data_IF_184549081543
#
_entry.id   IF_184549081543
#
_cell.length_a   1.000
_cell.length_b   1.000
_cell.length_c   1.000
_cell.angle_alpha   90.00
_cell.angle_beta   90.00
_cell.angle_gamma   90.00
#
_symmetry.space_group_name_H-M   'P 1'
#
loop_
_entity.id
_entity.type
_entity.pdbx_description
1 polymer ?
#
# COMPACT_ATOMS: atom_id res chain seq x y z
N UNK A 1 3.10 48.29 8.13
CA UNK A 1 3.99 47.71 8.64
C UNK A 1 3.94 46.55 8.13
N UNK A 2 4.15 45.66 7.92
CA UNK A 2 5.00 44.58 7.05
C UNK A 2 5.78 43.55 7.58
N UNK A 3 6.02 43.55 8.90
CA UNK A 3 7.20 43.08 9.92
C UNK A 3 7.01 41.84 10.19
N UNK A 4 5.63 41.06 9.44
CA UNK A 4 5.05 39.38 10.44
C UNK A 4 5.61 38.62 9.25
N UNK A 5 6.35 38.81 8.01
CA UNK A 5 6.82 37.27 7.41
C UNK A 5 8.18 37.07 6.94
N UNK A 6 8.13 36.17 8.30
CA UNK A 6 9.51 35.72 8.69
C UNK A 6 10.64 35.27 7.09
N UNK A 7 11.78 35.87 6.92
CA UNK A 7 12.75 35.90 5.57
C UNK A 7 12.84 34.58 5.90
N UNK A 8 13.57 33.97 4.03
CA UNK A 8 14.17 32.68 3.70
C UNK A 8 14.98 32.16 4.61
N UNK A 9 16.06 33.17 5.42
CA UNK A 9 17.46 33.00 5.93
C UNK A 9 16.65 32.99 7.65
N UNK A 10 15.80 33.51 8.06
CA UNK A 10 15.16 33.29 9.29
C UNK A 10 14.32 31.64 9.65
N UNK A 11 13.62 31.53 8.35
CA UNK A 11 13.27 30.13 8.08
C UNK A 11 14.35 29.16 8.09
N UNK A 12 15.39 29.19 7.72
CA UNK A 12 17.02 28.44 7.30
C UNK A 12 17.62 28.39 8.60
N UNK A 13 17.26 29.31 9.73
CA UNK A 13 18.29 29.61 10.97
C UNK A 13 17.24 28.63 11.65
N UNK A 14 16.20 28.76 11.54
CA UNK A 14 15.09 27.77 12.64
C UNK A 14 15.78 26.13 13.15
N UNK A 15 15.84 26.06 14.15
CA UNK A 15 16.00 24.88 14.83
C UNK A 15 14.85 23.85 14.50
N UNK A 16 15.15 22.38 14.67
CA UNK A 16 14.40 21.22 14.46
C UNK A 16 12.95 21.42 15.22
N UNK A 17 13.29 22.06 16.22
CA UNK A 17 11.80 21.75 16.96
C UNK A 17 10.92 23.01 16.70
N UNK A 18 11.78 24.48 16.50
CA UNK A 18 11.12 25.30 16.34
C UNK A 18 10.15 24.88 14.59
N UNK A 19 11.12 25.04 14.47
CA UNK A 19 10.35 24.30 12.70
C UNK A 19 9.37 23.67 12.69
N UNK A 20 9.45 22.26 13.61
CA UNK A 20 8.25 21.36 13.91
C UNK A 20 7.14 22.01 14.60
N UNK A 21 7.42 23.06 15.51
CA UNK A 21 6.52 23.88 16.05
C UNK A 21 5.46 24.97 15.19
N UNK A 22 6.53 25.34 14.48
CA UNK A 22 5.66 26.66 13.22
C UNK A 22 5.25 25.64 12.64
N UNK A 23 5.48 24.67 11.60
CA UNK A 23 4.71 23.68 10.93
C UNK A 23 3.73 23.34 11.85
N UNK A 24 3.27 22.81 13.11
CA UNK A 24 1.80 22.34 13.73
C UNK A 24 1.06 23.66 13.90
N UNK A 25 1.77 24.65 13.96
CA UNK A 25 0.47 25.68 13.90
C UNK A 25 0.02 26.47 12.89
N UNK A 26 0.97 26.36 11.69
CA UNK A 26 0.46 26.38 10.60
C UNK A 26 -0.43 25.24 9.28
N UNK A 27 -0.62 23.86 9.90
CA UNK A 27 -1.30 22.81 9.64
C UNK A 27 -2.58 23.28 9.94
N UNK A 28 -3.64 23.58 8.65
CA UNK A 28 -4.91 23.85 8.74
C UNK A 28 -5.51 22.63 9.41
N UNK A 29 -6.68 22.99 10.63
CA UNK A 29 -7.12 21.97 10.98
C UNK A 29 -8.05 21.10 10.28
N UNK A 30 -7.93 19.68 10.16
CA UNK A 30 -8.58 18.85 9.06
C UNK A 30 -10.15 19.00 8.97
N UNK A 31 -10.66 19.65 10.12
CA UNK A 31 -11.98 19.82 10.55
C UNK A 31 -12.74 21.12 9.46
N UNK A 32 -11.57 21.92 8.56
CA UNK A 32 -12.03 23.19 7.92
C UNK A 32 -12.09 22.34 6.54
N UNK A 33 -11.30 21.29 6.27
CA UNK A 33 -11.19 20.47 5.29
C UNK A 33 -12.02 19.60 5.02
N UNK A 34 -12.67 19.13 5.97
CA UNK A 34 -13.74 18.41 6.28
C UNK A 34 -14.58 17.46 7.41
N UNK A 35 -15.74 17.58 7.27
CA UNK A 35 -16.66 17.81 8.60
C UNK A 35 -15.97 16.64 9.39
N UNK A 36 -15.52 16.79 10.73
CA UNK A 36 -15.11 15.87 11.53
C UNK A 36 -16.29 14.80 12.34
N UNK A 37 -17.61 14.97 12.02
CA UNK A 37 -18.30 14.42 12.25
C UNK A 37 -18.57 13.11 11.29
N UNK A 38 -18.70 13.58 10.01
CA UNK A 38 -18.30 12.69 8.98
C UNK A 38 -17.57 11.54 8.68
N UNK A 39 -15.70 12.26 8.97
CA UNK A 39 -14.80 11.77 9.47
C UNK A 39 -14.91 10.75 10.35
N UNK A 40 -15.30 11.22 11.86
CA UNK A 40 -15.50 10.11 12.75
C UNK A 40 -16.63 8.70 12.09
N UNK A 41 -17.75 9.14 11.86
CA UNK A 41 -18.73 8.35 11.09
C UNK A 41 -17.92 7.36 10.63
N UNK A 42 -17.54 8.03 9.42
CA UNK A 42 -16.67 6.89 8.61
C UNK A 42 -15.79 5.62 8.64
N UNK A 43 -15.03 6.57 9.92
CA UNK A 43 -14.16 6.01 10.59
C UNK A 43 -14.44 4.93 11.29
N UNK A 44 -15.83 5.19 12.41
CA UNK A 44 -16.21 4.01 12.80
C UNK A 44 -16.65 2.75 12.28
N UNK A 45 -17.15 3.32 11.01
CA UNK A 45 -18.25 2.27 9.92
C UNK A 45 -17.04 1.21 9.16
N UNK A 46 -16.16 1.59 8.80
CA UNK A 46 -14.87 0.95 8.23
C UNK A 46 -14.33 0.29 9.23
N UNK A 47 -13.87 1.11 10.33
CA UNK A 47 -12.99 0.23 11.59
C UNK A 47 -14.15 -0.89 12.11
N UNK A 48 -15.52 -0.64 12.08
CA UNK A 48 -16.56 -1.86 12.57
C UNK A 48 -16.85 -2.86 11.33
N UNK A 49 -16.59 -2.85 10.39
CA UNK A 49 -16.76 -3.65 9.45
C UNK A 49 -15.31 -4.53 8.99
N UNK A 50 -14.20 -4.11 9.71
CA UNK A 50 -12.83 -4.45 9.55
C UNK A 50 -12.77 -5.32 10.87
N UNK A 51 -13.02 -4.46 11.56
CA UNK A 51 -12.85 -5.83 13.47
C UNK A 51 -14.24 -6.57 13.12
N UNK A 52 -15.55 -6.46 12.84
CA UNK A 52 -16.58 -7.62 12.90
C UNK A 52 -15.94 -8.85 11.68
N UNK A 53 -15.46 -8.30 10.51
CA UNK A 53 -15.20 -8.99 9.24
C UNK A 53 -14.02 -9.97 10.27
N UNK A 54 -13.11 -9.54 10.50
CA UNK A 54 -11.89 -10.24 11.86
C UNK A 54 -12.23 -11.47 12.49
N UNK A 55 -13.63 -10.83 13.11
CA UNK A 55 -13.87 -11.63 14.62
C UNK A 55 -15.06 -12.24 13.32
N UNK A 56 -15.58 -12.34 12.92
CA UNK A 56 -16.13 -13.59 12.02
C UNK A 56 -15.03 -14.47 10.89
N UNK A 57 -14.32 -14.14 10.47
CA UNK A 57 -12.89 -14.48 9.64
C UNK A 57 -12.34 -16.13 10.63
N UNK A 58 -12.23 -15.27 11.88
CA UNK A 58 -12.00 -16.69 13.17
C UNK A 58 -12.26 -17.63 13.31
N UNK A 59 -14.19 -17.62 13.51
CA UNK A 59 -14.68 -19.05 13.50
C UNK A 59 -14.79 -19.66 11.99
N UNK A 60 -14.67 -19.04 10.95
CA UNK A 60 -14.86 -19.73 9.83
C UNK A 60 -13.50 -20.52 9.34
N UNK A 61 -12.44 -19.80 9.74
CA UNK A 61 -11.22 -20.71 9.29
C UNK A 61 -11.03 -21.72 10.40
N UNK A 62 -11.69 -22.04 11.59
CA UNK A 62 -11.60 -22.88 12.76
C UNK A 62 -12.86 -23.79 11.80
N UNK A 63 -13.64 -23.71 11.45
CA UNK A 63 -14.87 -24.44 10.97
C UNK A 63 -14.17 -25.06 9.29
N UNK A 64 -13.45 -24.13 8.65
CA UNK A 64 -12.69 -24.75 7.13
C UNK A 64 -11.66 -25.66 7.80
N UNK A 65 -10.66 -25.68 8.64
CA UNK A 65 -9.95 -26.29 9.29
C UNK A 65 -10.26 -27.65 9.56
N UNK A 66 -11.63 -27.75 10.29
CA UNK A 66 -12.08 -29.15 10.53
C UNK A 66 -13.03 -29.66 9.74
N UNK A 67 -13.60 -29.09 8.57
CA UNK A 67 -14.48 -29.61 7.63
C UNK A 67 -14.24 -30.25 6.57
N UNK A 68 -12.92 -29.26 5.80
CA UNK A 68 -12.53 -29.69 4.77
C UNK A 68 -11.71 -31.14 4.80
N UNK A 69 -11.93 -31.28 3.35
CA UNK A 69 -11.50 -33.22 2.94
C UNK A 69 -10.24 -32.64 2.72
N UNK A 70 -9.04 -33.76 2.68
CA UNK A 70 -7.91 -34.29 2.99
C UNK A 70 -7.50 -34.02 0.98
N UNK A 71 -8.16 -34.52 0.09
CA UNK A 71 -8.01 -34.46 -0.65
C UNK A 71 -8.90 -33.58 -1.35
N UNK A 72 -9.34 -32.74 -1.81
CA UNK A 72 -10.58 -31.89 -2.18
C UNK A 72 -9.83 -31.84 -4.55
N UNK A 73 -10.84 -31.92 -5.39
CA UNK A 73 -10.55 -31.52 -6.64
C UNK A 73 -10.73 -30.00 -7.02
N UNK A 74 -10.55 -29.44 -7.89
CA UNK A 74 -10.86 -28.33 -7.55
C UNK A 74 -10.82 -28.41 -8.89
N UNK A 75 -12.50 -27.82 -9.51
CA UNK A 75 -13.19 -28.28 -10.99
C UNK A 75 -12.34 -27.33 -11.80
N UNK A 76 -11.80 -25.75 -11.51
CA UNK A 76 -11.53 -24.67 -12.27
C UNK A 76 -10.08 -24.43 -12.13
N UNK A 77 -9.49 -25.78 -11.93
CA UNK A 77 -7.75 -25.40 -11.27
C UNK A 77 -7.08 -24.81 -12.00
N UNK A 78 -6.43 -24.74 -13.27
CA UNK A 78 -6.34 -24.30 -14.42
C UNK A 78 -6.47 -22.31 -14.78
N UNK A 79 -8.11 -22.61 -14.76
CA UNK A 79 -8.25 -21.34 -14.76
C UNK A 79 -8.10 -20.32 -13.66
N UNK A 80 -8.57 -20.61 -12.36
CA UNK A 80 -8.05 -20.07 -11.15
C UNK A 80 -6.69 -19.43 -11.06
N UNK A 81 -5.14 -20.31 -11.55
CA UNK A 81 -4.50 -20.15 -12.00
C UNK A 81 -3.73 -18.97 -13.02
N UNK A 82 -4.80 -19.24 -14.23
CA UNK A 82 -4.37 -18.13 -15.40
C UNK A 82 -5.08 -16.81 -15.01
N UNK A 83 -6.03 -17.09 -14.31
CA UNK A 83 -7.21 -15.81 -13.49
C UNK A 83 -5.87 -14.80 -12.81
N UNK A 84 -5.68 -15.63 -11.52
CA UNK A 84 -4.34 -15.11 -11.12
C UNK A 84 -2.94 -14.54 -11.88
N UNK A 85 -2.52 -14.96 -12.65
CA UNK A 85 -1.64 -14.67 -13.22
C UNK A 85 -1.70 -13.49 -14.20
N UNK A 86 -3.29 -13.20 -14.47
CA UNK A 86 -3.77 -12.27 -15.73
C UNK A 86 -3.72 -11.04 -14.57
N UNK A 87 -4.17 -11.26 -13.13
CA UNK A 87 -4.55 -10.41 -12.75
C UNK A 87 -3.02 -9.21 -12.25
N UNK A 88 -2.10 -10.67 -11.67
CA UNK A 88 -1.05 -9.72 -11.52
C UNK A 88 0.05 -9.57 -12.67
N UNK A 89 0.03 -9.58 -13.96
CA UNK A 89 -0.16 -8.97 -15.25
C UNK A 89 -0.24 -7.97 -15.16
N UNK A 90 -1.75 -8.06 -14.79
CA UNK A 90 -1.87 -6.31 -14.80
C UNK A 90 -1.85 -5.54 -14.04
N UNK A 91 -1.34 -6.17 -13.24
CA UNK A 91 -0.80 -5.09 -11.91
C UNK A 91 0.84 -4.73 -12.26
N UNK A 92 1.50 -5.59 -12.34
CA UNK A 92 2.87 -5.65 -12.72
C UNK A 92 3.06 -4.55 -14.38
N UNK A 93 2.18 -4.73 -15.06
CA UNK A 93 2.08 -3.89 -16.43
C UNK A 93 1.59 -2.50 -16.19
N UNK A 94 0.64 -2.03 -15.46
CA UNK A 94 0.37 -0.88 -14.73
C UNK A 94 1.30 -0.38 -13.77
N UNK A 95 1.84 -0.95 -13.19
CA UNK A 95 3.39 -0.51 -12.18
C UNK A 95 4.21 0.08 -13.10
N UNK A 96 4.78 -0.86 -14.23
CA UNK A 96 5.62 -0.67 -14.96
C UNK A 96 5.58 0.91 -16.23
N UNK A 97 4.02 1.12 -16.38
CA UNK A 97 3.74 2.19 -17.12
C UNK A 97 3.81 3.27 -16.42
N UNK A 98 3.16 3.38 -15.05
CA UNK A 98 2.61 4.42 -14.31
C UNK A 98 4.16 4.81 -13.57
N UNK A 99 4.81 3.90 -13.43
CA UNK A 99 6.36 4.06 -13.18
C UNK A 99 7.15 4.77 -13.80
N UNK A 100 6.71 4.52 -15.55
CA UNK A 100 7.53 5.18 -16.54
C UNK A 100 7.05 6.35 -17.11
N UNK A 101 5.63 6.90 -16.89
CA UNK A 101 5.43 7.97 -16.79
C UNK A 101 5.22 8.58 -15.69
N UNK A 102 5.95 8.53 -14.35
CA UNK A 102 5.77 8.85 -12.76
C UNK A 102 4.85 9.50 -12.25
N UNK A 103 3.82 8.76 -12.80
CA UNK A 103 2.19 8.86 -11.87
C UNK A 103 2.30 8.66 -10.72
N UNK A 104 1.79 9.55 -9.73
CA UNK A 104 1.54 8.65 -8.34
C UNK A 104 0.58 7.87 -8.31
N UNK A 105 -0.23 7.15 -9.00
CA UNK A 105 -0.82 5.98 -9.06
C UNK A 105 0.00 4.70 -9.07
N UNK A 106 1.25 4.54 -9.33
CA UNK A 106 2.44 3.88 -9.30
C UNK A 106 2.65 3.59 -7.44
N UNK A 107 1.73 3.89 -6.53
CA UNK A 107 2.40 3.83 -5.51
C UNK A 107 0.82 2.78 -4.91
N UNK A 108 -0.03 2.91 -5.08
CA UNK A 108 -1.19 1.80 -5.63
C UNK A 108 -1.12 0.86 -6.16
N UNK A 109 -0.43 0.60 -7.43
CA UNK A 109 -0.35 -0.79 -8.21
C UNK A 109 1.14 -1.60 -7.81
N UNK A 110 1.92 -0.65 -7.23
CA UNK A 110 3.23 -1.06 -6.71
C UNK A 110 2.85 -1.91 -5.38
N UNK A 111 2.36 -1.22 -4.62
CA UNK A 111 2.29 -1.92 -3.56
C UNK A 111 1.41 -3.29 -3.59
N UNK A 112 0.14 -3.32 -4.26
CA UNK A 112 -0.60 -3.95 -4.98
C UNK A 112 0.19 -5.33 -5.52
N UNK A 113 0.93 -5.31 -6.24
CA UNK A 113 1.80 -6.36 -7.25
C UNK A 113 2.83 -6.94 -6.17
N UNK A 114 3.31 -6.41 -5.16
CA UNK A 114 3.81 -6.49 -4.00
C UNK A 114 3.32 -7.56 -3.40
N UNK A 115 2.22 -7.13 -2.76
CA UNK A 115 1.11 -8.01 -2.12
C UNK A 115 1.16 -9.71 -2.89
N UNK A 116 0.85 -8.77 -3.63
CA UNK A 116 0.10 -10.19 -4.52
C UNK A 116 1.41 -11.07 -5.13
N UNK A 117 2.46 -10.70 -5.11
CA UNK A 117 3.80 -11.52 -5.33
C UNK A 117 4.54 -12.49 -3.98
N UNK A 118 3.65 -11.67 -3.23
CA UNK A 118 3.56 -12.81 -1.49
C UNK A 118 2.61 -13.74 -2.02
N UNK A 119 1.16 -13.27 -2.18
CA UNK A 119 0.68 -14.27 -2.37
C UNK A 119 0.59 -15.50 -3.32
N UNK A 120 1.01 -15.46 -4.17
CA UNK A 120 1.60 -16.30 -5.60
C UNK A 120 2.93 -17.32 -4.71
N UNK A 121 3.87 -16.61 -4.10
CA UNK A 121 4.98 -17.59 -3.02
C UNK A 121 4.19 -18.03 -2.75
N UNK A 122 3.08 -17.72 -1.75
CA UNK A 122 2.24 -18.64 -0.68
C UNK A 122 1.88 -19.28 -1.15
N UNK A 123 0.95 -19.51 -2.74
CA UNK A 123 0.70 -20.59 -3.36
C UNK A 123 1.29 -21.60 -4.16
N UNK A 124 2.49 -21.12 -4.67
CA UNK A 124 3.70 -21.84 -4.80
C UNK A 124 3.90 -23.06 -3.82
N UNK A 125 4.30 -21.96 -2.96
CA UNK A 125 4.60 -23.06 -1.95
C UNK A 125 3.78 -24.47 -1.33
N UNK A 126 2.51 -23.74 -1.26
CA UNK A 126 1.52 -25.01 -0.71
C UNK A 126 1.37 -25.63 -1.75
N UNK A 127 1.43 -25.76 -2.77
CA UNK A 127 0.92 -26.72 -4.24
C UNK A 127 1.95 -27.18 -4.73
N UNK A 128 3.19 -27.25 -4.60
CA UNK A 128 4.52 -27.92 -4.81
C UNK A 128 3.87 -29.38 -4.49
N UNK A 129 4.57 -29.99 -5.22
CA UNK A 129 4.85 -31.53 -5.52
C UNK A 129 6.02 -31.88 -4.54
N UNK A 130 6.79 -32.76 -3.46
CA UNK A 130 7.60 -33.41 -3.28
C UNK A 130 9.04 -32.87 -3.53
N UNK A 131 8.95 -33.22 -4.99
CA UNK A 131 10.01 -32.81 -6.43
C UNK A 131 10.39 -31.33 -6.61
N UNK A 132 9.24 -30.66 -6.41
CA UNK A 132 9.25 -29.28 -7.00
C UNK A 132 8.98 -27.95 -5.65
N UNK A 133 9.35 -28.81 -4.13
CA UNK A 133 9.17 -27.60 -2.83
C UNK A 133 10.42 -26.88 -2.83
N UNK A 134 11.58 -28.15 -3.20
CA UNK A 134 12.76 -27.26 -3.40
C UNK A 134 12.91 -25.80 -4.18
N UNK A 135 12.34 -26.17 -5.25
CA UNK A 135 12.44 -24.91 -6.55
C UNK A 135 11.49 -23.93 -5.86
N UNK A 136 10.34 -24.40 -5.34
CA UNK A 136 9.06 -23.19 -4.86
C UNK A 136 9.61 -22.44 -3.41
N UNK A 137 10.28 -22.97 -2.84
CA UNK A 137 11.21 -22.56 -1.67
C UNK A 137 12.27 -21.32 -2.43
N UNK A 138 12.97 -21.50 -3.10
CA UNK A 138 14.05 -20.80 -3.95
C UNK A 138 13.52 -19.95 -4.49
N UNK A 139 12.83 -19.91 -5.22
CA UNK A 139 11.81 -18.96 -5.66
C UNK A 139 10.77 -18.05 -5.41
N UNK A 140 10.13 -18.34 -3.64
CA UNK A 140 9.33 -18.12 -3.51
C UNK A 140 10.92 -17.04 -2.30
N UNK A 141 12.17 -17.43 -2.03
CA UNK A 141 12.98 -16.70 -1.19
C UNK A 141 13.79 -15.51 -2.06
N UNK A 142 14.27 -16.09 -3.21
CA UNK A 142 15.29 -15.53 -3.90
C UNK A 142 14.51 -14.59 -5.21
N UNK A 143 13.51 -14.85 -5.36
CA UNK A 143 12.96 -14.14 -6.74
C UNK A 143 11.50 -12.95 -6.12
N UNK A 144 10.31 -14.01 -5.85
CA UNK A 144 9.31 -13.36 -5.41
C UNK A 144 9.04 -12.35 -4.11
N UNK A 145 10.04 -12.51 -2.90
CA UNK A 145 9.75 -12.01 -1.67
C UNK A 145 10.72 -10.80 -1.96
N UNK A 146 11.93 -10.39 -2.60
CA UNK A 146 12.89 -9.88 -2.93
C UNK A 146 12.10 -8.93 -3.86
N UNK A 147 11.26 -9.01 -4.92
CA UNK A 147 10.03 -8.07 -5.57
C UNK A 147 9.41 -7.61 -4.92
N UNK A 148 8.82 -8.48 -3.73
CA UNK A 148 7.26 -7.50 -3.13
C UNK A 148 8.33 -6.68 -2.41
N UNK A 149 9.55 -6.88 -1.23
CA UNK A 149 10.03 -6.09 -0.83
C UNK A 149 10.00 -4.74 -1.57
N UNK A 150 10.81 -4.82 -2.67
CA UNK A 150 11.34 -3.87 -3.17
C UNK A 150 10.36 -2.52 -3.72
N UNK A 151 9.26 -3.50 -4.25
CA UNK A 151 7.92 -2.77 -4.56
C UNK A 151 7.00 -2.22 -3.44
N UNK A 152 6.62 -2.97 -2.03
CA UNK A 152 6.31 -2.25 -1.11
C UNK A 152 7.35 -1.01 -0.76
N UNK A 153 8.45 -1.57 -0.37
CA UNK A 153 9.27 -0.60 0.43
C UNK A 153 9.72 1.00 -0.87
N UNK A 154 9.84 0.69 -2.05
CA UNK A 154 9.65 1.79 -2.86
C UNK A 154 8.22 2.43 -3.08
N UNK A 155 6.85 1.78 -2.92
CA UNK A 155 5.89 2.27 -2.51
C UNK A 155 5.47 3.38 -1.61
N UNK A 156 6.19 2.45 -0.37
CA UNK A 156 5.83 3.84 1.30
C UNK A 156 6.72 4.49 0.93
N UNK A 157 8.42 4.16 0.74
CA UNK A 157 9.08 5.31 0.18
C UNK A 157 8.70 6.72 -0.52
N UNK A 158 8.13 6.45 -1.90
CA UNK A 158 7.44 7.53 -2.60
C UNK A 158 6.00 7.77 -1.54
N UNK A 159 5.23 7.42 -1.21
CA UNK A 159 4.32 7.57 -0.07
C UNK A 159 4.66 8.98 0.41
N UNK A 160 5.76 8.75 1.36
CA UNK A 160 6.51 9.41 2.06
C UNK A 160 6.70 10.61 1.41
N UNK A 161 7.66 10.69 0.41
CA UNK A 161 7.91 11.87 -0.44
C UNK A 161 7.26 12.91 -0.55
N UNK A 162 5.64 11.89 -1.45
CA UNK A 162 4.73 12.63 -1.90
C UNK A 162 3.90 13.54 -0.67
N UNK A 163 3.70 12.73 0.47
CA UNK A 163 2.95 13.53 1.35
C UNK A 163 3.95 15.10 1.85
N UNK A 164 5.48 14.61 2.13
CA UNK A 164 6.02 15.81 2.44
C UNK A 164 6.08 17.03 1.30
N UNK A 165 5.64 16.52 0.00
CA UNK A 165 5.96 17.37 -1.28
C UNK A 165 4.58 17.86 -0.79
N UNK A 166 3.15 17.49 -0.71
CA UNK A 166 2.16 17.74 -0.74
C UNK A 166 1.39 19.23 0.43
N UNK A 167 2.06 18.59 1.51
CA UNK A 167 2.55 19.65 2.60
C UNK A 167 2.92 21.20 2.16
N UNK A 168 3.80 21.00 1.22
CA UNK A 168 4.67 22.58 0.87
C UNK A 168 3.53 23.14 -0.35
N UNK A 169 3.02 21.98 -0.57
CA UNK A 169 1.70 22.85 -2.16
C UNK A 169 0.98 22.27 -1.67
N UNK A 170 -0.51 23.07 -0.58
CA UNK A 170 -1.85 22.58 -0.22
C UNK A 170 -2.29 22.91 -1.96
N UNK A 171 -2.10 23.48 -2.63
CA UNK A 171 -3.51 23.68 -3.63
C UNK A 171 -3.07 22.82 -4.95
N UNK A 172 -2.07 21.65 -4.78
CA UNK A 172 -2.05 20.96 -5.81
C UNK A 172 -2.42 19.34 -5.36
N UNK A 173 -3.31 18.72 -6.44
CA UNK A 173 -3.80 17.86 -5.91
C UNK A 173 -3.01 16.57 -6.65
N UNK A 174 -3.19 15.23 -5.67
CA UNK A 174 -2.40 14.47 -5.72
C UNK A 174 -1.77 13.70 -7.18
N UNK A 175 -2.77 13.44 -8.40
CA UNK A 175 -2.64 13.48 -9.42
C UNK A 175 -1.50 14.80 -10.55
N UNK A 176 -1.43 15.65 -9.84
CA UNK A 176 -0.56 16.78 -10.81
C UNK A 176 0.83 16.72 -9.58
N UNK A 177 1.20 16.84 -8.79
CA UNK A 177 2.47 16.57 -8.11
C UNK A 177 3.28 15.34 -8.89
N UNK A 178 4.67 16.26 -9.80
CA UNK A 178 5.25 15.13 -10.41
C UNK A 178 6.45 14.17 -9.03
N UNK A 179 6.25 12.99 -9.51
CA UNK A 179 7.20 12.17 -8.33
C UNK A 179 8.35 12.36 -8.24
N UNK A 180 9.33 13.17 -9.31
CA UNK A 180 10.43 13.39 -9.60
C UNK A 180 10.35 14.54 -10.07
N UNK A 181 11.63 15.59 -10.11
CA UNK A 181 11.69 16.90 -10.07
C UNK A 181 11.74 16.43 -11.77
#
# INVERSE_FOLDING_TARGET
>A
MTEAILSDDQIAALSPEQRRELISRLEAPLSELEDPAVLARMRRIRLGLIVGGLVAMIPWIGYLAWTLPQKYVAHNWPVTWVGFDILLLGFMAATALLGFKRRQLLILTGFTTGVLLICDAWFDMMTAGPEDAALSVITAVLIQAPMAFLLISGALRLMRLTWMRLWLHPDMRLWQVPLMP
#
